data_IF_772656937274
#
_entry.id   IF_772656937274
#
_cell.length_a   1.000
_cell.length_b   1.000
_cell.length_c   1.000
_cell.angle_alpha   90.00
_cell.angle_beta   90.00
_cell.angle_gamma   90.00
#
_symmetry.space_group_name_H-M   'P 1'
#
loop_
_entity.id
_entity.type
_entity.pdbx_description
1 polymer ?
#
# COMPACT_ATOMS: atom_id res chain seq x y z
N UNK A 1 -0.75 -7.38 -12.10
CA UNK A 1 -2.21 -7.84 -12.84
C UNK A 1 -3.02 -7.01 -12.17
N UNK A 2 -4.31 -7.20 -13.62
CA UNK A 2 -5.49 -6.03 -13.28
C UNK A 2 -6.32 -6.45 -11.98
N UNK A 3 -7.20 -5.94 -11.42
CA UNK A 3 -8.16 -5.65 -10.77
C UNK A 3 -8.89 -7.00 -11.03
N UNK A 4 -9.35 -7.49 -11.86
CA UNK A 4 -10.11 -8.14 -11.97
C UNK A 4 -9.51 -9.68 -12.22
N UNK A 5 -8.17 -9.32 -12.71
CA UNK A 5 -7.15 -10.68 -12.57
C UNK A 5 -7.21 -11.47 -11.27
N UNK A 6 -6.23 -10.14 -10.27
CA UNK A 6 -6.50 -10.82 -8.97
C UNK A 6 -7.53 -11.29 -8.44
N UNK A 7 -8.98 -10.74 -8.27
CA UNK A 7 -10.11 -11.20 -7.97
C UNK A 7 -10.70 -12.53 -8.51
N UNK A 8 -10.06 -12.87 -9.78
CA UNK A 8 -10.26 -14.30 -10.86
C UNK A 8 -8.83 -14.95 -9.85
N UNK A 9 -7.68 -14.90 -9.42
CA UNK A 9 -6.90 -15.65 -9.31
C UNK A 9 -7.31 -16.12 -7.60
N UNK A 10 -7.78 -15.22 -7.01
CA UNK A 10 -8.24 -14.71 -5.49
C UNK A 10 -9.57 -15.93 -5.17
N UNK A 11 -10.73 -15.84 -6.20
CA UNK A 11 -11.68 -15.90 -5.72
C UNK A 11 -12.02 -17.17 -4.87
N UNK A 12 -11.34 -18.25 -5.01
CA UNK A 12 -11.48 -19.50 -4.05
C UNK A 12 -10.89 -19.26 -2.61
N UNK A 13 -10.18 -18.47 -2.35
CA UNK A 13 -9.45 -18.53 -1.20
C UNK A 13 -9.92 -17.86 0.46
N UNK A 14 -10.05 -18.51 1.38
CA UNK A 14 -10.29 -18.25 2.15
C UNK A 14 -10.81 -17.27 2.92
N UNK A 15 -9.27 -16.19 2.54
CA UNK A 15 -9.38 -14.80 2.91
C UNK A 15 -9.22 -14.18 1.52
N UNK A 16 -10.15 -13.27 1.91
CA UNK A 16 -10.16 -12.19 0.58
C UNK A 16 -8.80 -11.46 0.47
N UNK A 17 -7.78 -11.94 0.53
CA UNK A 17 -6.64 -11.12 0.75
C UNK A 17 -6.47 -9.35 0.54
N UNK A 18 -5.00 -9.11 1.61
CA UNK A 18 -4.93 -7.79 0.92
C UNK A 18 -4.31 -7.77 -0.49
N UNK A 19 -4.47 -6.74 -1.18
CA UNK A 19 -3.69 -6.46 -2.37
C UNK A 19 -3.50 -4.93 -2.64
N UNK A 20 -2.49 -4.40 -2.97
CA UNK A 20 -1.71 -3.12 -3.40
C UNK A 20 -1.98 -3.05 -4.82
N UNK A 21 -2.28 -1.54 -5.31
CA UNK A 21 -2.84 -1.05 -5.84
C UNK A 21 -1.40 0.43 -6.60
N UNK A 22 -0.73 -0.80 -7.43
CA UNK A 22 0.22 0.78 -8.03
C UNK A 22 0.14 1.89 -8.46
N UNK A 23 0.67 3.16 -8.18
CA UNK A 23 0.65 4.40 -9.15
C UNK A 23 0.39 3.96 -10.44
N UNK A 24 0.38 2.75 -11.49
CA UNK A 24 0.16 2.71 -12.80
C UNK A 24 -1.45 2.29 -12.77
N UNK A 25 -2.00 1.82 -11.56
CA UNK A 25 -3.10 1.00 -11.91
C UNK A 25 -3.29 -0.68 -11.59
N UNK A 26 -2.28 -1.06 -12.14
CA UNK A 26 -2.15 -2.76 -11.81
C UNK A 26 -1.86 -3.04 -10.27
N UNK A 27 -2.41 -4.34 -10.32
CA UNK A 27 -2.45 -4.84 -8.57
C UNK A 27 -1.43 -5.92 -8.45
N UNK A 28 -0.59 -6.07 -7.27
CA UNK A 28 -0.05 -6.99 -6.57
C UNK A 28 -0.45 -7.57 -5.41
N UNK A 29 0.37 -8.53 -5.00
CA UNK A 29 0.23 -9.51 -3.45
C UNK A 29 1.10 -8.55 -3.01
N UNK A 30 0.74 -8.33 -1.67
CA UNK A 30 1.62 -7.83 -0.62
C UNK A 30 2.32 -8.76 0.17
N UNK A 31 3.10 -9.25 -0.63
CA UNK A 31 4.34 -10.14 -0.50
C UNK A 31 5.62 -9.19 -0.40
N UNK A 32 6.39 -10.07 0.37
CA UNK A 32 6.27 -10.79 1.57
C UNK A 32 6.06 -10.19 2.72
N UNK A 33 5.92 -8.99 3.24
CA UNK A 33 4.86 -8.50 4.07
C UNK A 33 4.98 -6.66 3.84
N UNK A 34 4.45 -6.06 4.46
CA UNK A 34 4.37 -4.41 4.26
C UNK A 34 6.01 -4.26 4.80
N UNK A 35 6.65 -4.64 5.82
CA UNK A 35 8.31 -4.24 6.06
C UNK A 35 8.88 -4.71 5.13
N UNK A 36 8.49 -6.22 4.78
CA UNK A 36 9.10 -6.78 3.85
C UNK A 36 9.69 -6.38 2.42
N UNK A 37 7.92 -5.81 1.83
CA UNK A 37 8.39 -5.07 0.97
C UNK A 37 9.57 -3.40 0.86
N UNK A 38 9.35 -3.23 2.31
CA UNK A 38 10.15 -1.64 2.28
C UNK A 38 11.51 -2.29 2.29
N UNK A 39 11.98 -3.26 3.14
CA UNK A 39 13.51 -4.06 2.78
C UNK A 39 13.83 -3.87 1.71
N UNK A 40 12.83 -4.49 0.52
CA UNK A 40 13.38 -4.77 -0.80
C UNK A 40 13.42 -3.51 -1.75
N UNK A 41 12.65 -2.75 -1.36
CA UNK A 41 12.58 -1.07 -2.22
C UNK A 41 13.89 -0.34 -1.84
N UNK A 42 14.07 -0.39 -0.35
CA UNK A 42 14.81 0.86 -0.13
C UNK A 42 16.28 0.05 0.32
N UNK A 43 16.51 -1.22 0.20
CA UNK A 43 17.68 -1.94 0.31
C UNK A 43 18.44 -1.92 2.20
N UNK A 44 17.40 -1.69 2.78
CA UNK A 44 17.41 -1.16 4.31
C UNK A 44 17.23 -2.38 4.67
N UNK A 45 17.60 -2.83 5.64
CA UNK A 45 17.50 -4.17 6.95
C UNK A 45 16.23 -3.13 7.56
N UNK A 46 15.45 -4.02 8.16
CA UNK A 46 13.81 -4.14 8.84
C UNK A 46 14.46 -3.01 10.12
N UNK A 47 15.88 -3.79 10.56
CA UNK A 47 15.91 -2.64 12.02
C UNK A 47 16.24 -1.29 11.47
N UNK A 48 16.89 -0.70 10.57
CA UNK A 48 16.86 0.71 10.20
C UNK A 48 15.75 1.54 9.47
N UNK A 49 15.07 0.59 8.60
CA UNK A 49 13.76 1.19 8.80
C UNK A 49 12.70 1.55 9.72
N UNK A 50 12.76 0.36 10.98
CA UNK A 50 12.21 1.00 12.49
C UNK A 50 12.63 1.97 12.76
N UNK A 51 13.55 2.43 12.74
CA UNK A 51 14.39 3.24 13.38
C UNK A 51 14.68 4.38 12.78
N UNK A 52 13.68 4.60 11.50
CA UNK A 52 12.94 5.81 10.96
C UNK A 52 11.56 6.03 11.58
N UNK A 53 10.91 5.09 11.80
CA UNK A 53 9.36 5.20 12.06
C UNK A 53 9.57 5.29 13.38
N UNK A 54 8.57 5.96 13.73
CA UNK A 54 8.47 6.74 15.51
C UNK A 54 7.88 5.12 15.53
N UNK A 55 7.79 5.33 17.35
CA UNK A 55 7.30 4.16 18.12
C UNK A 55 5.85 3.51 17.69
N UNK A 56 5.05 4.23 16.79
CA UNK A 56 3.80 4.22 16.95
C UNK A 56 3.63 4.34 15.61
N UNK A 57 4.53 4.29 14.59
CA UNK A 57 3.85 4.84 13.03
C UNK A 57 3.38 2.99 12.71
N UNK A 58 2.63 2.88 11.96
CA UNK A 58 2.07 1.40 11.35
C UNK A 58 3.15 1.46 10.07
N UNK A 59 4.03 0.60 9.84
CA UNK A 59 4.78 0.30 8.68
C UNK A 59 3.78 0.17 7.34
N UNK A 60 2.48 0.07 7.26
CA UNK A 60 1.32 -0.05 6.63
C UNK A 60 1.67 1.52 5.80
N UNK A 61 1.10 2.46 6.44
CA UNK A 61 1.19 3.92 6.48
C UNK A 61 2.18 4.09 5.37
N UNK A 62 3.50 3.81 6.07
CA UNK A 62 4.86 4.56 5.58
C UNK A 62 5.16 3.79 4.25
N UNK A 63 4.48 2.58 3.79
CA UNK A 63 4.39 1.73 2.43
C UNK A 63 3.85 2.55 1.41
N UNK A 64 2.65 2.36 2.21
CA UNK A 64 2.00 3.48 1.03
C UNK A 64 1.98 4.79 0.35
N UNK A 65 2.63 5.54 1.46
CA UNK A 65 3.32 7.00 1.47
C UNK A 65 4.67 6.77 0.42
N UNK A 66 5.63 5.77 1.21
CA UNK A 66 6.63 5.57 0.38
C UNK A 66 6.49 5.47 -1.34
N UNK A 67 5.88 4.28 -1.28
CA UNK A 67 5.71 3.95 -2.60
C UNK A 67 4.11 4.63 -3.81
N UNK A 68 3.85 5.24 -3.09
CA UNK A 68 3.06 5.50 -3.40
C UNK A 68 1.51 4.58 -4.21
N UNK A 69 2.09 3.14 -3.35
CA UNK A 69 0.72 2.20 -3.79
C UNK A 69 -0.60 2.80 -2.67
N UNK A 70 -1.65 2.69 -3.30
CA UNK A 70 -2.81 1.63 -2.56
C UNK A 70 -2.53 0.66 -1.78
N UNK A 71 -2.97 0.24 -0.71
CA UNK A 71 -3.25 -1.11 0.01
C UNK A 71 -4.80 -1.40 0.41
N UNK A 72 -5.42 -2.42 -0.33
CA UNK A 72 -7.09 -2.06 -0.42
C UNK A 72 -7.04 -4.04 0.41
N UNK A 73 -7.99 -3.83 1.20
CA UNK A 73 -8.86 -5.30 1.73
C UNK A 73 -9.82 -4.86 1.68
N UNK A 74 -11.06 -5.94 1.94
CA UNK A 74 -12.39 -6.21 2.24
C UNK A 74 -12.87 -4.81 2.67
N UNK A 75 -12.35 -4.75 3.90
CA UNK A 75 -12.91 -3.57 4.94
C UNK A 75 -12.16 -2.53 5.22
N UNK A 76 -10.94 -2.20 4.60
CA UNK A 76 -10.08 -1.08 4.46
C UNK A 76 -9.01 -1.14 3.75
N UNK A 77 -9.40 0.11 2.99
CA UNK A 77 -8.20 0.91 1.88
C UNK A 77 -7.21 2.11 2.97
N UNK A 78 -6.15 2.05 2.83
CA UNK A 78 -5.25 2.39 3.20
C UNK A 78 -4.67 3.15 1.56
N UNK A 79 -4.83 4.36 1.49
CA UNK A 79 -4.45 4.99 0.16
C UNK A 79 -3.11 6.46 0.26
N UNK A 80 -2.36 6.96 -0.76
CA UNK A 80 -1.45 7.33 -0.52
C UNK A 80 -1.80 9.16 -0.10
N UNK A 81 -0.98 10.05 0.02
CA UNK A 81 -1.64 11.51 0.07
C UNK A 81 -2.25 11.74 -1.20
N UNK A 82 -1.50 10.80 -2.02
CA UNK A 82 -1.94 11.62 -3.24
C UNK A 82 -2.13 10.09 -4.24
N UNK A 83 -3.18 10.22 -4.40
CA UNK A 83 -3.20 8.95 -5.05
C UNK A 83 -3.76 9.41 -6.56
N UNK A 84 -3.29 8.46 -7.29
CA UNK A 84 -3.20 8.72 -9.51
C UNK A 84 -4.62 8.30 -9.97
N UNK A 85 -4.79 9.05 -10.86
CA UNK A 85 -6.33 8.45 -11.15
C UNK A 85 -6.65 6.99 -11.68
N UNK A 86 -5.54 6.26 -12.09
CA UNK A 86 -5.21 4.99 -12.62
C UNK A 86 -5.60 3.89 -10.82
N UNK A 87 -5.21 4.65 -9.89
CA UNK A 87 -5.63 3.87 -8.54
C UNK A 87 -6.90 3.71 -8.50
N UNK A 88 -7.57 5.17 -8.72
CA UNK A 88 -9.16 4.67 -7.95
C UNK A 88 -10.06 4.25 -9.24
N UNK A 89 -9.62 4.24 -10.72
CA UNK A 89 -9.93 3.46 -11.53
C UNK A 89 -9.87 1.80 -10.93
N UNK A 90 -8.90 1.36 -10.68
CA UNK A 90 -8.44 0.47 -9.80
C UNK A 90 -9.15 -0.31 -8.79
N UNK A 91 -9.13 0.71 -8.22
CA UNK A 91 -10.34 0.73 -6.93
C UNK A 91 -11.38 0.19 -7.38
N UNK A 92 -12.35 1.14 -7.97
CA UNK A 92 -13.46 1.32 -8.56
C UNK A 92 -13.66 -0.12 -9.43
N UNK A 93 -13.05 -0.54 -9.64
CA UNK A 93 -13.00 -1.98 -10.65
C UNK A 93 -12.91 -3.05 -9.30
N UNK A 94 -12.02 -2.78 -8.37
CA UNK A 94 -12.50 -4.00 -6.92
C UNK A 94 -13.42 -3.92 -6.14
N UNK A 95 -13.94 -2.37 -5.83
CA UNK A 95 -15.57 -2.31 -5.47
C UNK A 95 -16.45 -2.79 -6.25
N UNK A 96 -16.56 -2.57 -7.51
CA UNK A 96 -17.79 -2.96 -8.72
C UNK A 96 -18.14 -4.45 -8.62
N UNK A 97 -16.42 -5.13 -8.68
CA UNK A 97 -16.52 -6.50 -8.32
C UNK A 97 -16.92 -7.30 -6.99
N UNK A 98 -17.10 -6.65 -6.63
CA UNK A 98 -17.64 -6.94 -4.67
C UNK A 98 -16.37 -7.51 -3.80
N UNK A 99 -15.22 -7.27 -4.12
CA UNK A 99 -14.39 -7.46 -3.54
C UNK A 99 -14.17 -6.12 -2.11
N UNK A 100 -14.18 -5.19 -2.50
CA UNK A 100 -14.58 -4.13 -1.25
C UNK A 100 -16.46 -4.26 -0.48
N UNK A 101 -16.48 -4.50 1.09
CA UNK A 101 -17.86 -4.39 1.75
C UNK A 101 -17.61 -3.00 1.55
N UNK A 102 -19.08 -2.87 1.84
CA UNK A 102 -19.76 -1.47 1.46
C UNK A 102 -19.81 -0.15 1.90
N UNK A 103 -19.15 -0.84 3.16
CA UNK A 103 -18.91 0.56 3.93
C UNK A 103 -17.23 0.20 4.42
N UNK A 104 -16.22 -0.24 3.68
CA UNK A 104 -14.93 -0.01 3.80
C UNK A 104 -14.37 1.77 4.32
N UNK A 105 -13.92 0.96 5.27
CA UNK A 105 -12.88 1.96 6.29
C UNK A 105 -11.68 2.85 5.01
N UNK A 106 -11.91 3.96 4.64
CA UNK A 106 -11.08 4.84 3.75
C UNK A 106 -9.70 5.86 4.52
N UNK A 107 -8.88 5.39 4.53
CA UNK A 107 -7.59 6.02 5.67
C UNK A 107 -6.52 6.80 4.46
N UNK A 108 -5.82 7.52 4.51
CA UNK A 108 -4.58 7.89 4.23
C UNK A 108 -3.60 8.23 5.46
N UNK A 109 -2.25 8.55 5.33
CA UNK A 109 -1.38 8.89 5.97
C UNK A 109 -1.22 10.49 6.74
N UNK A 110 -0.98 10.33 8.03
CA UNK A 110 -0.63 11.28 8.80
C UNK A 110 0.48 12.31 7.81
N UNK A 111 0.85 13.34 8.12
CA UNK A 111 1.74 14.51 8.10
C UNK A 111 2.84 13.84 8.41
N UNK A 112 2.75 13.33 9.61
CA UNK A 112 4.24 12.86 10.13
C UNK A 112 4.70 11.75 9.65
N UNK A 113 3.87 11.21 8.68
CA UNK A 113 4.49 9.47 7.81
C UNK A 113 4.97 10.54 6.20
N UNK A 114 4.31 11.42 5.57
CA UNK A 114 4.78 12.27 5.22
C UNK A 114 6.18 12.91 4.79
N UNK A 115 6.15 13.58 6.02
CA UNK A 115 7.20 14.30 6.53
C UNK A 115 8.67 13.36 6.90
N UNK A 116 8.26 11.93 7.59
CA UNK A 116 9.63 11.14 7.59
C UNK A 116 9.59 10.25 6.34
N UNK A 117 8.63 9.66 5.32
CA UNK A 117 8.93 9.30 4.37
C UNK A 117 10.02 10.43 3.33
N UNK A 118 9.83 11.85 3.22
CA UNK A 118 10.17 12.95 2.65
C UNK A 118 11.52 12.39 2.85
N UNK A 119 12.13 12.85 4.35
CA UNK A 119 13.32 12.70 4.69
C UNK A 119 14.03 11.70 4.54
N UNK A 120 13.44 10.21 4.69
CA UNK A 120 14.13 9.04 4.08
C UNK A 120 14.78 9.01 2.86
N UNK A 121 13.77 9.70 1.82
CA UNK A 121 13.61 9.57 0.62
C UNK A 121 14.84 10.88 -0.24
N UNK A 122 15.04 11.54 0.75
CA UNK A 122 16.57 12.53 0.59
C UNK A 122 17.84 11.98 1.00
N UNK A 123 17.64 11.42 2.25
CA UNK A 123 18.82 10.35 2.91
C UNK A 123 19.48 9.47 1.99
N UNK A 124 18.07 8.56 0.95
CA UNK A 124 18.30 7.34 0.35
C UNK A 124 18.51 7.74 -1.26
N UNK A 125 18.22 8.82 -2.09
CA UNK A 125 18.16 9.99 -3.19
C UNK A 125 18.89 10.37 -3.52
N UNK A 126 20.02 11.09 -2.61
CA UNK A 126 21.37 11.11 -2.37
C UNK A 126 22.62 10.76 -2.76
N UNK A 127 22.33 9.50 -3.52
CA UNK A 127 23.36 8.52 -4.14
C UNK A 127 23.16 9.04 -5.65
#
# INVERSE_FOLDING_TARGET
MTALEFIHKHQNDEDNGECLILPDGSVEEPLPSHIGRLVELTGMDAGALHGRMEKNMEPLFWLVEYTGCMSVWQTRVVAPTVPTGQQQAALEELHDAAFLAPKYLMQTPGQEYVESVHQAKEELGGR
#
